data_IF_617027168898
#
_entry.id   IF_617027168898
#
_cell.length_a   1.000
_cell.length_b   1.000
_cell.length_c   1.000
_cell.angle_alpha   90.00
_cell.angle_beta   90.00
_cell.angle_gamma   90.00
#
_symmetry.space_group_name_H-M   'P 1'
#
loop_
_entity.id
_entity.type
_entity.pdbx_description
1 polymer ?
2 non-polymer ?
3 water ?
#
# COMPACT_ATOMS: atom_id res chain seq x y z
C UNK A 1 -8.93 -9.61 -19.82
N UNK A 2 -8.26 -8.46 -19.67
CA UNK A 2 -6.82 -8.42 -19.85
C UNK A 2 -6.06 -8.81 -18.60
N UNK A 3 -4.82 -9.23 -18.77
CA UNK A 3 -3.99 -9.75 -17.69
C UNK A 3 -3.56 -8.64 -16.71
N UNK A 4 -3.30 -7.43 -17.22
CA UNK A 4 -2.91 -6.31 -16.34
C UNK A 4 -4.09 -5.92 -15.44
N UNK A 5 -5.28 -5.78 -16.03
CA UNK A 5 -6.46 -5.50 -15.22
C UNK A 5 -6.69 -6.56 -14.17
N UNK A 6 -6.52 -7.82 -14.55
CA UNK A 6 -6.70 -8.92 -13.60
C UNK A 6 -5.70 -8.80 -12.46
N UNK A 7 -4.45 -8.47 -12.78
CA UNK A 7 -3.43 -8.31 -11.74
C UNK A 7 -3.75 -7.12 -10.83
N UNK A 8 -4.25 -6.03 -11.41
CA UNK A 8 -4.63 -4.87 -10.61
C UNK A 8 -5.80 -5.20 -9.65
N UNK A 9 -6.76 -6.00 -10.12
CA UNK A 9 -7.86 -6.45 -9.25
C UNK A 9 -7.33 -7.32 -8.12
N UNK A 10 -6.28 -8.08 -8.40
CA UNK A 10 -5.66 -8.93 -7.37
C UNK A 10 -5.03 -8.04 -6.30
N UNK A 11 -4.46 -6.92 -6.74
CA UNK A 11 -3.88 -5.94 -5.83
C UNK A 11 -4.98 -5.36 -4.93
N UNK A 12 -6.12 -5.03 -5.53
CA UNK A 12 -7.26 -4.53 -4.79
C UNK A 12 -7.73 -5.55 -3.77
N UNK A 13 -7.78 -6.82 -4.16
CA UNK A 13 -8.18 -7.88 -3.24
C UNK A 13 -7.20 -7.99 -2.06
N UNK A 14 -5.91 -7.88 -2.36
CA UNK A 14 -4.89 -7.97 -1.31
C UNK A 14 -5.06 -6.81 -0.32
N UNK A 15 -5.40 -5.64 -0.84
CA UNK A 15 -5.60 -4.47 0.01
C UNK A 15 -6.86 -4.61 0.85
N UNK A 16 -7.90 -5.25 0.31
CA UNK A 16 -9.07 -5.53 1.14
C UNK A 16 -8.71 -6.55 2.23
N UNK A 17 -7.80 -7.46 1.91
CA UNK A 17 -7.31 -8.41 2.89
C UNK A 17 -6.51 -7.69 3.99
N UNK A 18 -5.67 -6.54 3.70
CA UNK A 18 -4.91 -5.77 4.61
C UNK A 18 -5.85 -5.01 5.50
N UNK A 19 -7.04 -4.43 4.90
CA UNK A 19 -8.01 -3.72 5.74
C UNK A 19 -8.67 -4.66 6.74
N UNK A 20 -9.04 -5.85 6.27
CA UNK A 20 -9.65 -6.83 7.16
C UNK A 20 -8.69 -7.20 8.30
N UNK A 21 -7.44 -7.46 7.96
CA UNK A 21 -6.49 -7.86 9.00
C UNK A 21 -6.29 -6.75 10.00
N UNK A 22 -6.25 -5.50 9.54
CA UNK A 22 -6.05 -4.42 10.49
C UNK A 22 -7.27 -4.18 11.36
N UNK A 23 -8.48 -4.39 10.83
CA UNK A 23 -9.68 -4.26 11.65
C UNK A 23 -9.60 -5.27 12.78
N UNK A 24 -9.05 -6.45 12.50
CA UNK A 24 -8.93 -7.48 13.53
C UNK A 24 -7.93 -7.07 14.60
N UNK A 25 -6.89 -6.32 14.20
CA UNK A 25 -5.96 -5.78 15.16
C UNK A 25 -6.65 -4.78 16.08
N UNK A 26 -7.46 -3.91 15.46
CA UNK A 26 -8.21 -2.90 16.19
C UNK A 26 -9.20 -3.54 17.16
N UNK A 27 -9.73 -4.71 16.77
CA UNK A 27 -10.68 -5.42 17.61
C UNK A 27 -9.97 -6.28 18.64
N UNK A 28 -8.73 -6.65 18.34
CA UNK A 28 -7.91 -7.42 19.27
C UNK A 28 -7.38 -6.51 20.38
N UNK A 29 -7.20 -5.23 20.06
CA UNK A 29 -6.73 -4.26 21.04
C UNK A 29 -7.86 -3.83 21.98
C UNK B 1 13.72 7.15 -18.61
N UNK B 2 12.64 6.37 -18.56
CA UNK B 2 11.30 6.93 -18.67
C UNK B 2 10.70 7.57 -17.44
N UNK B 3 9.83 8.56 -17.69
CA UNK B 3 9.17 9.30 -16.61
C UNK B 3 8.26 8.41 -15.76
N UNK B 4 7.52 7.49 -16.38
CA UNK B 4 6.64 6.60 -15.60
C UNK B 4 7.45 5.68 -14.69
N UNK B 5 8.49 5.07 -15.25
CA UNK B 5 9.38 4.21 -14.48
C UNK B 5 10.01 4.97 -13.31
N UNK B 6 10.38 6.23 -13.54
CA UNK B 6 10.98 7.04 -12.48
C UNK B 6 10.00 7.28 -11.34
N UNK B 7 8.75 7.55 -11.68
CA UNK B 7 7.73 7.79 -10.67
C UNK B 7 7.45 6.50 -9.91
N UNK B 8 7.45 5.37 -10.62
CA UNK B 8 7.23 4.10 -9.93
C UNK B 8 8.36 3.80 -8.94
N UNK B 9 9.60 4.15 -9.30
CA UNK B 9 10.73 3.96 -8.38
C UNK B 9 10.59 4.91 -7.18
N UNK B 10 10.01 6.07 -7.42
CA UNK B 10 9.74 7.02 -6.33
C UNK B 10 8.71 6.43 -5.37
N UNK B 11 7.72 5.76 -5.92
CA UNK B 11 6.73 5.07 -5.09
C UNK B 11 7.42 4.00 -4.25
N UNK B 12 8.31 3.23 -4.87
CA UNK B 12 9.04 2.20 -4.13
C UNK B 12 9.84 2.81 -2.99
N UNK B 13 10.47 3.95 -3.28
CA UNK B 13 11.31 4.62 -2.29
C UNK B 13 10.46 5.10 -1.13
N UNK B 14 9.27 5.60 -1.42
CA UNK B 14 8.35 6.06 -0.39
C UNK B 14 7.91 4.88 0.49
N UNK B 15 7.67 3.74 -0.14
CA UNK B 15 7.28 2.55 0.62
C UNK B 15 8.40 2.08 1.53
N UNK B 16 9.65 2.26 1.11
CA UNK B 16 10.76 1.88 1.98
C UNK B 16 10.81 2.81 3.19
N UNK B 17 10.41 4.06 3.00
CA UNK B 17 10.26 5.00 4.13
C UNK B 17 9.19 4.50 5.09
N UNK B 18 7.91 4.02 4.63
CA UNK B 18 6.85 3.44 5.40
C UNK B 18 7.38 2.26 6.18
N UNK B 19 8.43 1.46 5.58
CA UNK B 19 9.03 0.34 6.30
C UNK B 19 9.98 0.82 7.38
N UNK B 20 10.72 1.89 7.11
CA UNK B 20 11.70 2.39 8.07
C UNK B 20 11.01 3.09 9.22
N UNK B 21 9.80 3.59 8.97
CA UNK B 21 9.07 4.25 10.03
C UNK B 21 8.74 3.28 11.14
N UNK B 22 8.28 2.07 10.78
CA UNK B 22 7.99 1.06 11.80
C UNK B 22 9.23 0.31 12.29
N UNK B 23 10.31 0.34 11.53
CA UNK B 23 11.59 -0.11 12.07
C UNK B 23 12.10 0.86 13.11
N UNK B 24 11.84 2.15 12.88
CA UNK B 24 12.28 3.21 13.78
C UNK B 24 11.63 3.09 15.13
C UNK C 1 -13.86 2.19 -19.27
N UNK C 2 -12.54 2.21 -19.24
CA UNK C 2 -11.76 1.01 -19.48
C UNK C 2 -11.57 0.15 -18.25
N UNK C 3 -11.26 -1.12 -18.44
CA UNK C 3 -11.12 -2.02 -17.31
C UNK C 3 -9.86 -1.74 -16.46
N UNK C 4 -8.78 -1.23 -17.06
CA UNK C 4 -7.60 -0.90 -16.24
C UNK C 4 -7.95 0.24 -15.29
N UNK C 5 -8.58 1.29 -15.80
CA UNK C 5 -9.03 2.39 -14.97
C UNK C 5 -10.01 1.91 -13.90
N UNK C 6 -10.89 0.99 -14.28
CA UNK C 6 -11.85 0.44 -13.33
C UNK C 6 -11.16 -0.32 -12.19
N UNK C 7 -10.14 -1.10 -12.54
CA UNK C 7 -9.37 -1.85 -11.53
C UNK C 7 -8.62 -0.89 -10.62
N UNK C 8 -8.08 0.18 -11.19
CA UNK C 8 -7.39 1.18 -10.39
C UNK C 8 -8.35 1.86 -9.40
N UNK C 9 -9.57 2.13 -9.83
CA UNK C 9 -10.58 2.69 -8.93
C UNK C 9 -10.92 1.69 -7.82
N UNK C 10 -10.89 0.40 -8.14
CA UNK C 10 -11.11 -0.64 -7.13
C UNK C 10 -9.98 -0.61 -6.09
N UNK C 11 -8.75 -0.36 -6.54
CA UNK C 11 -7.62 -0.25 -5.62
C UNK C 11 -7.83 0.95 -4.70
N UNK C 12 -8.26 2.08 -5.25
CA UNK C 12 -8.53 3.26 -4.43
C UNK C 12 -9.58 2.96 -3.38
N UNK C 13 -10.62 2.24 -3.80
CA UNK C 13 -11.70 1.88 -2.89
C UNK C 13 -11.18 1.00 -1.75
N UNK C 14 -10.31 0.06 -2.08
CA UNK C 14 -9.72 -0.83 -1.06
C UNK C 14 -8.88 -0.02 -0.07
N UNK C 15 -8.16 0.97 -0.58
CA UNK C 15 -7.31 1.81 0.28
C UNK C 15 -8.16 2.68 1.21
N UNK C 16 -9.32 3.13 0.74
CA UNK C 16 -10.24 3.84 1.62
C UNK C 16 -10.74 2.91 2.73
N UNK C 17 -10.82 1.61 2.45
CA UNK C 17 -11.15 0.66 3.52
C UNK C 17 -10.05 0.68 4.57
N UNK C 18 -8.75 0.58 3.91
CA UNK C 18 -7.64 0.53 4.80
C UNK C 18 -7.64 1.78 5.65
N UNK C 19 -8.14 3.02 5.11
CA UNK C 19 -8.23 4.22 5.95
C UNK C 19 -9.27 4.03 7.04
N UNK C 20 -10.43 3.48 6.69
CA UNK C 20 -11.51 3.25 7.65
C UNK C 20 -11.05 2.35 8.79
N UNK C 21 -10.30 1.30 8.46
CA UNK C 21 -9.81 0.38 9.47
C UNK C 21 -8.89 1.07 10.47
N UNK C 22 -8.06 1.99 9.99
CA UNK C 22 -7.14 2.71 10.85
C UNK C 22 -7.87 3.66 11.80
N UNK C 23 -8.93 4.28 11.30
CA UNK C 23 -9.76 5.16 12.13
C UNK C 23 -10.39 4.34 13.25
N UNK C 24 -10.75 3.10 12.94
CA UNK C 24 -11.34 2.24 13.96
C UNK C 24 -10.26 1.82 14.95
N UNK C 25 -9.03 1.70 14.46
CA UNK C 25 -7.88 1.41 15.30
C UNK C 25 -7.59 2.55 16.27
N UNK C 26 -7.63 3.77 15.75
CA UNK C 26 -7.36 4.96 16.55
C UNK C 26 -8.41 5.15 17.66
N UNK C 27 -9.65 4.75 17.38
CA UNK C 27 -10.73 4.92 18.35
C UNK C 27 -10.78 3.76 19.36
N UNK C 28 -10.25 2.61 18.97
CA UNK C 28 -10.17 1.46 19.87
C UNK C 28 -9.07 1.63 20.91
C UNK D 1 -8.19 12.93 -18.70
N UNK D 2 -7.23 12.02 -18.68
CA UNK D 2 -7.49 10.63 -18.97
C UNK D 2 -8.05 9.87 -17.78
N UNK D 3 -8.84 8.84 -18.03
CA UNK D 3 -9.45 8.05 -16.96
C UNK D 3 -8.42 7.35 -16.09
N UNK D 4 -7.34 6.86 -16.69
CA UNK D 4 -6.30 6.18 -15.89
C UNK D 4 -5.62 7.15 -14.92
N UNK D 5 -5.22 8.31 -15.42
CA UNK D 5 -4.62 9.34 -14.56
C UNK D 5 -5.59 9.74 -13.44
N UNK D 6 -6.87 9.83 -13.77
CA UNK D 6 -7.89 10.23 -12.79
C UNK D 6 -7.98 9.18 -11.69
N UNK D 7 -7.90 7.91 -12.07
CA UNK D 7 -7.97 6.83 -11.08
C UNK D 7 -6.72 6.82 -10.19
N UNK D 8 -5.55 7.07 -10.78
CA UNK D 8 -4.31 7.10 -10.00
C UNK D 8 -4.36 8.23 -8.98
N UNK D 9 -4.96 9.36 -9.36
CA UNK D 9 -5.12 10.47 -8.43
C UNK D 9 -6.11 10.10 -7.33
N UNK D 10 -7.08 9.26 -7.67
CA UNK D 10 -8.02 8.76 -6.66
C UNK D 10 -7.29 7.87 -5.65
N UNK D 11 -6.34 7.08 -6.16
CA UNK D 11 -5.50 6.23 -5.30
C UNK D 11 -4.67 7.10 -4.34
N UNK D 12 -4.06 8.15 -4.86
CA UNK D 12 -3.30 9.08 -4.01
C UNK D 12 -4.18 9.71 -2.94
N UNK D 13 -5.39 10.09 -3.32
CA UNK D 13 -6.31 10.71 -2.36
C UNK D 13 -6.66 9.72 -1.24
N UNK D 14 -6.85 8.45 -1.60
CA UNK D 14 -7.13 7.43 -0.59
C UNK D 14 -5.94 7.26 0.35
N UNK D 15 -4.73 7.30 -0.21
CA UNK D 15 -3.54 7.15 0.62
C UNK D 15 -3.38 8.35 1.55
N UNK D 16 -3.81 9.52 1.10
CA UNK D 16 -3.74 10.69 1.97
C UNK D 16 -4.74 10.50 3.11
N UNK D 17 -5.86 9.82 2.82
CA UNK D 17 -6.79 9.47 3.89
C UNK D 17 -6.15 8.53 4.89
N UNK D 18 -5.22 7.56 4.35
CA UNK D 18 -4.67 6.58 5.25
C UNK D 18 -3.71 7.26 6.21
N UNK D 19 -3.08 8.42 5.61
CA UNK D 19 -2.13 9.12 6.46
C UNK D 19 -2.86 10.00 7.47
N UNK D 20 -3.97 10.58 7.04
CA UNK D 20 -4.73 11.47 7.91
C UNK D 20 -5.58 10.69 8.93
N UNK D 21 -5.86 9.41 8.66
CA UNK D 21 -6.51 8.54 9.62
C UNK D 21 -5.59 8.42 10.82
N UNK D 22 -4.29 8.40 10.52
CA UNK D 22 -3.24 8.31 11.53
C UNK D 22 -3.19 9.54 12.42
N UNK D 23 -4.02 10.54 12.10
CA UNK D 23 -4.26 11.66 13.02
C UNK D 23 -4.88 11.14 14.31
C UNK E 1 4.23 15.17 -18.47
N UNK E 2 4.07 13.86 -18.29
CA UNK E 2 2.78 13.25 -18.56
C UNK E 2 1.83 13.24 -17.38
N UNK E 3 0.54 13.13 -17.67
CA UNK E 3 -0.47 13.18 -16.61
C UNK E 3 -0.40 11.93 -15.74
N UNK E 4 -0.08 10.79 -16.36
CA UNK E 4 0.04 9.54 -15.59
C UNK E 4 1.24 9.57 -14.66
N UNK E 5 2.38 10.00 -15.18
CA UNK E 5 3.58 10.14 -14.34
C UNK E 5 3.34 11.12 -13.20
N UNK E 6 2.64 12.21 -13.47
CA UNK E 6 2.33 13.19 -12.41
C UNK E 6 1.47 12.55 -11.32
N UNK E 7 0.47 11.75 -11.73
CA UNK E 7 -0.40 11.09 -10.74
C UNK E 7 0.38 10.09 -9.92
N UNK E 8 1.31 9.37 -10.55
CA UNK E 8 2.14 8.42 -9.81
C UNK E 8 3.03 9.12 -8.78
N UNK E 9 3.56 10.27 -9.14
CA UNK E 9 4.35 11.06 -8.19
C UNK E 9 3.47 11.54 -7.01
N UNK E 10 2.21 11.82 -7.29
CA UNK E 10 1.25 12.20 -6.25
C UNK E 10 1.03 11.03 -5.29
N UNK E 11 1.00 9.82 -5.84
CA UNK E 11 0.90 8.62 -5.04
C UNK E 11 2.15 8.47 -4.15
N UNK E 12 3.32 8.67 -4.73
CA UNK E 12 4.55 8.60 -3.94
C UNK E 12 4.52 9.62 -2.81
N UNK E 13 4.08 10.83 -3.13
CA UNK E 13 4.01 11.88 -2.10
C UNK E 13 3.06 11.49 -0.96
N UNK E 14 1.92 10.90 -1.33
CA UNK E 14 0.96 10.46 -0.32
C UNK E 14 1.57 9.38 0.57
N UNK E 15 2.36 8.48 -0.03
CA UNK E 15 2.99 7.42 0.76
C UNK E 15 4.06 7.99 1.69
N UNK E 16 4.76 9.04 1.26
CA UNK E 16 5.69 9.71 2.16
C UNK E 16 4.94 10.37 3.32
N UNK E 17 3.71 10.80 3.07
CA UNK E 17 2.90 11.32 4.17
C UNK E 17 2.68 10.18 5.16
N UNK E 18 2.13 8.97 4.61
CA UNK E 18 1.82 7.80 5.36
C UNK E 18 3.04 7.41 6.19
N UNK E 19 4.38 7.61 5.67
CA UNK E 19 5.50 7.28 6.55
C UNK E 19 5.65 8.30 7.70
N UNK E 20 5.52 9.59 7.39
CA UNK E 20 5.61 10.61 8.42
C UNK E 20 4.56 10.38 9.51
N UNK E 21 3.34 10.09 9.10
CA UNK E 21 2.25 9.87 10.05
C UNK E 21 2.50 8.62 10.93
N UNK E 22 3.02 7.56 10.32
CA UNK E 22 3.27 6.33 11.06
C UNK E 22 4.41 6.53 12.05
N UNK E 23 5.43 7.28 11.64
CA UNK E 23 6.55 7.56 12.52
C UNK E 23 6.11 8.34 13.76
N UNK E 24 5.21 9.30 13.58
CA UNK E 24 4.74 10.11 14.72
C UNK E 24 3.84 9.29 15.62
N UNK E 25 3.10 8.36 15.02
CA UNK E 25 2.26 7.45 15.79
C UNK E 25 3.16 6.60 16.69
N UNK E 26 4.25 6.10 16.13
CA UNK E 26 5.20 5.28 16.88
C UNK E 26 5.87 6.06 18.02
N UNK E 27 6.11 7.35 17.80
CA UNK E 27 6.76 8.19 18.82
C UNK E 27 5.76 8.72 19.86
N UNK E 28 4.49 8.76 19.47
CA UNK E 28 3.44 9.19 20.40
C UNK E 28 3.13 8.08 21.41
C UNK F 1 3.01 -12.72 -19.65
N UNK F 2 2.66 -11.44 -19.56
CA UNK F 2 3.62 -10.35 -19.66
C UNK F 2 4.37 -10.04 -18.39
N UNK F 3 5.52 -9.41 -18.56
CA UNK F 3 6.37 -9.06 -17.44
C UNK F 3 5.70 -8.03 -16.52
N UNK F 4 4.96 -7.09 -17.09
CA UNK F 4 4.30 -6.09 -16.25
C UNK F 4 3.20 -6.74 -15.37
N UNK F 5 2.36 -7.56 -15.99
CA UNK F 5 1.34 -8.28 -15.22
C UNK F 5 1.98 -9.16 -14.14
N UNK F 6 3.09 -9.82 -14.48
CA UNK F 6 3.76 -10.65 -13.46
C UNK F 6 4.22 -9.81 -12.28
N UNK F 7 4.78 -8.64 -12.55
CA UNK F 7 5.25 -7.76 -11.47
C UNK F 7 4.09 -7.25 -10.63
N UNK F 8 2.96 -6.93 -11.27
CA UNK F 8 1.78 -6.50 -10.55
C UNK F 8 1.28 -7.62 -9.62
N UNK F 9 1.32 -8.86 -10.10
CA UNK F 9 0.94 -9.99 -9.24
C UNK F 9 1.92 -10.15 -8.07
N UNK F 10 3.18 -9.84 -8.31
CA UNK F 10 4.18 -9.89 -7.25
C UNK F 10 3.84 -8.85 -6.18
N UNK F 11 3.35 -7.69 -6.62
CA UNK F 11 2.91 -6.64 -5.73
C UNK F 11 1.71 -7.12 -4.89
N UNK F 12 0.75 -7.77 -5.54
CA UNK F 12 -0.39 -8.32 -4.79
C UNK F 12 0.07 -9.33 -3.75
N UNK F 13 1.00 -10.20 -4.13
CA UNK F 13 1.53 -11.21 -3.21
C UNK F 13 2.21 -10.55 -2.01
N UNK F 14 2.96 -9.48 -2.26
CA UNK F 14 3.63 -8.75 -1.17
C UNK F 14 2.59 -8.12 -0.25
N UNK F 15 1.51 -7.63 -0.81
CA UNK F 15 0.45 -7.03 0.01
C UNK F 15 -0.27 -8.11 0.83
N UNK F 16 -0.40 -9.31 0.28
CA UNK F 16 -0.94 -10.43 1.10
C UNK F 16 0.02 -10.76 2.25
N UNK F 17 1.32 -10.56 2.03
CA UNK F 17 2.27 -10.74 3.14
C UNK F 17 2.00 -9.70 4.21
N UNK F 18 1.85 -8.31 3.85
CA UNK F 18 1.55 -7.26 4.76
C UNK F 18 0.30 -7.65 5.53
N UNK F 19 -0.85 -8.26 4.91
CA UNK F 19 -2.03 -8.76 5.61
C UNK F 19 -1.69 -9.86 6.61
N UNK F 20 -0.84 -10.79 6.17
CA UNK F 20 -0.39 -11.90 7.00
C UNK F 20 0.27 -11.38 8.27
N UNK F 21 1.08 -10.33 8.10
CA UNK F 21 1.80 -9.75 9.23
C UNK F 21 0.83 -9.23 10.27
N UNK F 22 -0.25 -8.62 9.80
CA UNK F 22 -1.28 -8.08 10.67
C UNK F 22 -2.10 -9.18 11.35
N UNK F 23 -2.40 -10.25 10.60
CA UNK F 23 -3.16 -11.37 11.16
C UNK F 23 -2.42 -12.07 12.29
N UNK F 24 -1.13 -12.29 12.12
CA UNK F 24 -0.32 -12.91 13.16
C UNK F 24 -0.32 -12.01 14.40
N UNK F 25 -0.33 -10.70 14.18
CA UNK F 25 -0.53 -9.71 15.24
C UNK F 25 -1.92 -9.83 15.85
N UNK F 26 -2.94 -9.98 15.02
CA UNK F 26 -4.31 -10.10 15.50
C UNK F 26 -4.50 -11.32 16.38
N UNK F 27 -3.74 -12.38 16.09
CA UNK F 27 -3.85 -13.60 16.88
C UNK F 27 -3.00 -13.49 18.15
N UNK F 28 -1.97 -12.66 18.11
CA UNK F 28 -1.15 -12.39 19.30
C UNK F 28 -1.87 -11.41 20.22
N UNK F 29 -2.19 -10.25 19.68
CA UNK F 29 -2.88 -9.20 20.43
C UNK F 29 -4.34 -9.57 20.69
C UNK G 1 13.17 -5.50 -19.12
N UNK G 2 11.92 -5.03 -19.05
CA UNK G 2 11.59 -3.62 -19.13
C UNK G 2 11.77 -2.83 -17.85
N UNK G 3 11.93 -1.52 -18.02
CA UNK G 3 12.17 -0.59 -16.93
C UNK G 3 10.95 -0.42 -16.03
N UNK G 4 9.77 -0.45 -16.64
CA UNK G 4 8.54 -0.32 -15.85
C UNK G 4 8.35 -1.56 -14.97
N UNK G 5 8.52 -2.73 -15.56
CA UNK G 5 8.40 -3.99 -14.82
C UNK G 5 9.42 -4.05 -13.67
N UNK G 6 10.63 -3.60 -13.95
CA UNK G 6 11.69 -3.58 -12.91
C UNK G 6 11.28 -2.67 -11.76
N UNK G 7 10.72 -1.51 -12.08
CA UNK G 7 10.27 -0.57 -11.05
C UNK G 7 9.12 -1.17 -10.25
N UNK G 8 8.21 -1.87 -10.91
CA UNK G 8 7.09 -2.52 -10.21
C UNK G 8 7.59 -3.60 -9.24
N UNK G 9 8.59 -4.36 -9.67
CA UNK G 9 9.20 -5.37 -8.80
C UNK G 9 9.89 -4.72 -7.60
N UNK G 10 10.45 -3.53 -7.81
CA UNK G 10 11.06 -2.77 -6.72
C UNK G 10 10.00 -2.36 -5.71
N UNK G 11 8.80 -2.03 -6.22
CA UNK G 11 7.66 -1.73 -5.37
C UNK G 11 7.27 -2.96 -4.55
N UNK G 12 7.22 -4.13 -5.20
CA UNK G 12 6.89 -5.37 -4.49
C UNK G 12 7.89 -5.63 -3.37
N UNK G 13 9.17 -5.41 -3.68
CA UNK G 13 10.22 -5.60 -2.70
C UNK G 13 10.04 -4.66 -1.50
N UNK G 14 9.67 -3.42 -1.78
CA UNK G 14 9.45 -2.44 -0.71
C UNK G 14 8.29 -2.89 0.17
N UNK G 15 7.27 -3.46 -0.44
CA UNK G 15 6.12 -3.94 0.33
C UNK G 15 6.46 -5.17 1.16
N UNK G 16 7.32 -6.05 0.64
CA UNK G 16 7.77 -7.17 1.47
C UNK G 16 8.59 -6.67 2.65
N UNK G 17 9.32 -5.57 2.46
CA UNK G 17 10.05 -4.92 3.57
C UNK G 17 9.07 -4.35 4.59
N UNK G 18 7.89 -3.66 4.13
CA UNK G 18 6.88 -3.13 4.98
C UNK G 18 6.29 -4.30 5.75
N UNK G 19 6.04 -5.59 5.16
CA UNK G 19 5.50 -6.69 5.94
C UNK G 19 6.48 -7.12 7.01
N UNK G 20 7.76 -7.24 6.66
CA UNK G 20 8.78 -7.61 7.64
C UNK G 20 8.84 -6.61 8.81
N UNK G 21 8.82 -5.32 8.49
CA UNK G 21 8.89 -4.27 9.51
C UNK G 21 7.66 -4.30 10.45
N UNK G 22 6.47 -4.56 9.90
CA UNK G 22 5.25 -4.61 10.71
C UNK G 22 5.33 -5.76 11.68
N UNK G 23 5.86 -6.88 11.20
CA UNK G 23 6.04 -8.05 12.06
C UNK G 23 6.97 -7.76 13.22
N UNK G 24 8.07 -7.05 12.95
CA UNK G 24 9.01 -6.76 14.03
C UNK G 24 8.55 -5.67 14.98
N UNK G 25 7.81 -4.69 14.48
CA UNK G 25 7.28 -3.64 15.34
C UNK G 25 6.31 -4.23 16.33
N UNK G 26 5.45 -5.11 15.83
CA UNK G 26 4.45 -5.76 16.68
C UNK G 26 5.10 -6.62 17.77
N UNK G 27 6.24 -7.21 17.45
CA UNK G 27 6.95 -8.07 18.40
C UNK G 27 7.81 -7.24 19.35
N UNK G 28 8.18 -6.04 18.93
CA UNK G 28 8.97 -5.14 19.76
C UNK G 28 8.10 -4.53 20.86
N UNK G 29 6.82 -4.42 20.58
CA UNK G 29 5.85 -3.97 21.58
C UNK G 29 5.51 -5.12 22.53
N UNK G 30 6.04 -6.31 22.22
CA UNK G 30 5.86 -7.52 23.03
C UNK G 30 4.39 -7.86 23.21
X LIG H 1 -3.26 -6.69 -21.78
X LIG H 1 -4.28 -7.08 -22.67
X LIG H 1 -3.83 -6.82 -20.38
X LIG H 1 -2.87 -7.42 -19.54
X LIG H 1 -4.28 -5.50 -19.80
X LIG H 1 -5.42 -5.64 -18.97
X LIG I 1 -7.94 -0.44 -21.63
X LIG I 1 -9.23 -0.67 -22.17
X LIG I 1 -8.05 -0.13 -20.15
X LIG I 1 -9.02 -1.00 -19.63
X LIG I 1 -8.43 1.34 -20.00
X LIG I 1 -8.63 1.73 -18.65
#
# INVERSE_FOLDING_TARGET
XGEIAKALREIAKALREXAWAHREEAKALRG
XGEIAKALREIAKALREXAWAHREEAKALRG
XGEIAKALREIAKALREXAWAHREEAKALRG
XGEIAKALREIAKALREXAWAHREEAKALRG
XGEIAKALREIAKALREXAWAHREEAKALRG
XGEIAKALREIAKALREXAWAHREEAKALRG
XGEIAKALREIAKALREXAWAHREEAKALRG
GOL C1 O1 C2 O2 C3 O3
GOL C1 O1 C2 O2 C3 O3
#
